data_IF_444980543408
#
_entry.id   IF_444980543408
#
_cell.length_a   1.000
_cell.length_b   1.000
_cell.length_c   1.000
_cell.angle_alpha   90.00
_cell.angle_beta   90.00
_cell.angle_gamma   90.00
#
_symmetry.space_group_name_H-M   'P 1'
#
loop_
_entity.id
_entity.type
_entity.pdbx_description
1 polymer ?
#
# COMPACT_ATOMS: atom_id res chain seq x y z
N UNK A 1 44.22 -3.38 -2.82
CA UNK A 1 43.47 -3.06 -2.00
C UNK A 1 42.70 -2.03 -2.11
N UNK A 2 41.28 -2.33 -2.23
CA UNK A 2 40.16 -1.09 -2.26
C UNK A 2 39.67 -1.35 -1.46
N UNK A 3 39.00 -0.08 -0.57
CA UNK A 3 38.59 -0.56 0.64
C UNK A 3 36.93 -0.33 -0.14
N UNK A 4 36.21 -1.04 1.09
CA UNK A 4 34.92 -1.55 1.37
C UNK A 4 34.82 -0.52 2.29
N UNK A 5 34.00 0.58 1.80
CA UNK A 5 32.72 1.57 2.62
C UNK A 5 31.64 0.19 3.04
N UNK A 6 32.07 -0.44 4.41
CA UNK A 6 30.88 -0.94 5.40
C UNK A 6 30.35 0.04 5.74
N UNK A 7 28.87 0.12 5.76
CA UNK A 7 27.52 0.68 6.11
C UNK A 7 27.24 0.05 7.36
N UNK A 8 27.68 -0.66 8.00
CA UNK A 8 27.72 -1.06 9.24
C UNK A 8 25.96 -1.41 9.93
N UNK A 9 25.44 -1.43 8.82
CA UNK A 9 23.95 -1.73 9.57
C UNK A 9 22.85 -2.15 8.67
N UNK A 10 22.35 -3.60 8.81
CA UNK A 10 21.23 -4.30 7.61
C UNK A 10 20.42 -2.95 7.51
N UNK A 11 19.98 -2.57 6.30
CA UNK A 11 18.88 -1.31 6.01
C UNK A 11 17.53 -1.97 6.22
N UNK A 12 16.88 -1.58 7.09
CA UNK A 12 15.52 -2.01 7.69
C UNK A 12 14.63 -1.94 6.14
N UNK A 13 13.62 -3.10 5.79
CA UNK A 13 12.98 -3.17 4.30
C UNK A 13 12.08 -1.89 4.36
N UNK A 14 11.92 -1.23 3.43
CA UNK A 14 11.04 -0.47 3.04
C UNK A 14 9.92 -0.92 2.25
N UNK A 15 8.76 -0.78 2.25
CA UNK A 15 7.22 -0.98 2.11
C UNK A 15 6.55 -0.22 1.05
N UNK A 16 6.10 -0.28 0.24
CA UNK A 16 5.40 0.63 -1.21
C UNK A 16 3.87 0.20 -0.70
N UNK A 17 3.10 1.38 -0.37
CA UNK A 17 1.88 0.98 -0.40
C UNK A 17 1.55 2.00 -1.51
N UNK A 18 0.64 1.78 -2.56
CA UNK A 18 -0.09 2.38 -3.74
C UNK A 18 -1.58 2.00 -3.59
N UNK A 19 -2.37 2.90 -4.19
CA UNK A 19 -3.45 2.78 -4.74
C UNK A 19 -3.84 3.42 -5.71
N UNK A 20 -4.43 3.04 -6.82
CA UNK A 20 -4.97 3.66 -8.19
C UNK A 20 -5.99 3.94 -8.42
N UNK A 21 -6.71 5.10 -9.51
CA UNK A 21 -7.88 4.90 -9.45
C UNK A 21 -7.65 5.35 -11.25
N UNK A 22 -8.09 4.05 -12.15
CA UNK A 22 -7.62 3.90 -13.32
C UNK A 22 -8.52 4.24 -13.72
N UNK A 23 -9.71 5.02 -13.87
CA UNK A 23 -10.50 5.52 -14.64
C UNK A 23 -9.72 7.23 -14.91
N UNK A 24 -9.14 7.19 -13.64
CA UNK A 24 -8.62 9.19 -13.45
C UNK A 24 -6.98 8.83 -14.15
N UNK A 25 -6.33 8.30 -13.94
CA UNK A 25 -4.95 8.29 -13.79
C UNK A 25 -4.18 8.65 -12.42
N UNK A 26 -5.21 8.97 -11.62
CA UNK A 26 -4.53 9.23 -9.92
C UNK A 26 -4.15 8.37 -9.37
N UNK A 27 -2.91 8.16 -8.76
CA UNK A 27 -2.47 7.63 -7.49
C UNK A 27 -2.30 7.94 -6.40
N UNK A 28 -2.08 7.54 -5.57
CA UNK A 28 -1.99 7.95 -3.80
C UNK A 28 -0.83 6.78 -3.18
N UNK A 29 -0.09 6.97 -2.67
CA UNK A 29 1.08 5.86 -2.09
C UNK A 29 1.93 6.58 -1.17
N UNK A 30 2.32 5.78 -0.04
CA UNK A 30 3.52 5.69 1.16
C UNK A 30 4.57 4.95 0.90
N UNK A 31 5.66 5.46 1.41
CA UNK A 31 6.83 4.46 1.93
C UNK A 31 6.73 4.29 3.38
N UNK A 32 6.60 3.35 3.45
CA UNK A 32 6.91 2.68 5.33
C UNK A 32 7.50 1.36 5.48
N UNK A 33 8.06 1.90 6.95
CA UNK A 33 9.39 1.33 7.06
C UNK A 33 8.79 -0.51 7.61
N UNK A 34 7.23 -0.40 7.67
CA UNK A 34 6.90 -1.67 8.31
C UNK A 34 5.23 -2.13 7.51
N UNK A 35 5.06 -3.21 7.18
CA UNK A 35 3.63 -3.59 6.73
C UNK A 35 2.75 -4.27 7.36
N UNK A 36 2.09 -3.08 7.85
CA UNK A 36 1.32 -3.73 9.22
C UNK A 36 0.18 -2.95 9.05
N UNK A 37 -1.17 -3.57 9.67
CA UNK A 37 -2.45 -2.81 10.14
C UNK A 37 -2.21 -0.74 10.03
N UNK A 38 -1.33 -0.34 11.10
CA UNK A 38 -0.77 0.92 11.11
C UNK A 38 -0.60 1.24 9.81
N UNK A 39 0.45 0.86 9.46
CA UNK A 39 1.03 1.45 7.97
C UNK A 39 -0.36 1.45 6.75
N UNK A 40 -1.46 0.94 6.79
CA UNK A 40 -2.76 0.33 5.91
C UNK A 40 -3.64 1.34 6.46
N UNK A 41 -3.83 1.64 7.88
CA UNK A 41 -4.71 2.91 8.32
C UNK A 41 -4.03 4.45 7.67
N UNK A 42 -2.93 4.16 7.97
CA UNK A 42 -2.27 5.90 7.10
C UNK A 42 -2.49 5.57 5.49
N UNK A 43 -2.02 4.49 4.69
CA UNK A 43 -2.59 4.40 3.54
C UNK A 43 -4.09 4.94 3.31
N UNK A 44 -5.16 4.33 3.79
CA UNK A 44 -6.33 4.80 3.70
C UNK A 44 -6.88 6.12 4.09
N UNK A 45 -5.86 6.85 4.53
CA UNK A 45 -5.85 8.32 5.07
C UNK A 45 -5.79 9.25 3.74
N UNK A 46 -4.16 8.72 3.19
CA UNK A 46 -3.54 9.16 2.16
C UNK A 46 -4.54 8.88 0.50
N UNK A 47 -5.58 7.86 0.95
CA UNK A 47 -6.39 7.57 -0.35
C UNK A 47 -7.42 8.85 -0.18
N UNK A 48 -8.07 8.89 0.75
CA UNK A 48 -9.20 9.82 1.63
C UNK A 48 -9.19 11.37 1.32
N UNK A 49 -7.35 11.41 1.51
CA UNK A 49 -7.21 13.23 0.70
C UNK A 49 -7.37 13.21 -0.57
N UNK A 50 -7.24 12.21 -1.37
CA UNK A 50 -6.97 12.51 -2.89
C UNK A 50 -8.62 12.30 -3.43
N UNK A 51 -9.35 11.87 -2.91
CA UNK A 51 -10.66 11.30 -3.07
C UNK A 51 -11.16 12.49 -3.45
N UNK A 52 -11.79 13.11 -4.30
CA UNK A 52 -12.55 14.82 -4.60
C UNK A 52 -13.99 14.86 -3.75
N UNK A 53 -14.10 16.22 -3.26
CA UNK A 53 -15.18 16.14 -2.67
C UNK A 53 -16.43 15.34 -2.38
N UNK A 54 -16.79 15.49 -4.30
CA UNK A 54 -17.78 14.59 -4.35
C UNK A 54 -17.79 13.13 -4.95
N UNK A 55 -16.94 13.06 -4.46
CA UNK A 55 -16.56 11.46 -5.35
C UNK A 55 -16.29 10.66 -3.67
N UNK A 56 -16.87 9.37 -4.23
CA UNK A 56 -16.46 7.91 -3.36
C UNK A 56 -15.71 6.97 -4.22
N UNK A 57 -14.87 6.42 -2.99
CA UNK A 57 -13.62 5.68 -3.75
C UNK A 57 -14.29 4.13 -3.11
N UNK A 58 -14.20 3.72 -4.16
CA UNK A 58 -14.21 2.02 -3.89
C UNK A 58 -12.90 1.26 -4.34
N UNK A 59 -12.73 0.87 -3.07
CA UNK A 59 -10.97 0.31 -3.14
C UNK A 59 -11.42 -0.84 -2.83
N UNK A 60 -10.31 -2.02 -3.83
CA UNK A 60 -10.18 -3.36 -4.41
C UNK A 60 -8.95 -3.74 -3.70
N UNK A 61 -8.98 -4.80 -2.78
CA UNK A 61 -7.58 -5.16 -2.14
C UNK A 61 -7.32 -6.96 -1.92
N UNK A 62 -6.29 -7.35 -2.46
CA UNK A 62 -6.03 -8.61 -2.25
C UNK A 62 -6.01 -8.89 -0.21
N UNK A 63 -6.78 -10.14 -0.49
CA UNK A 63 -7.49 -10.43 1.47
C UNK A 63 -5.98 -10.23 2.48
N UNK A 64 -5.23 -9.85 2.17
CA UNK A 64 -3.97 -10.69 3.29
C UNK A 64 -4.87 -9.52 4.64
N UNK A 65 -4.37 -10.47 5.79
CA UNK A 65 -4.42 -10.34 6.82
C UNK A 65 -4.30 -9.10 7.40
N UNK A 66 -3.58 -7.97 7.15
CA UNK A 66 -3.94 -6.89 7.45
C UNK A 66 -4.55 -5.82 6.08
N UNK A 67 -5.11 -6.25 4.99
CA UNK A 67 -6.13 -5.50 4.16
C UNK A 67 -7.27 -5.76 4.64
N UNK A 68 -7.60 -7.51 5.71
CA UNK A 68 -8.61 -7.33 6.28
C UNK A 68 -8.90 -7.19 7.90
N UNK A 69 -7.83 -6.74 8.31
CA UNK A 69 -7.84 -6.30 10.07
C UNK A 69 -9.07 -5.61 9.99
N UNK A 70 -9.65 -6.10 11.69
CA UNK A 70 -10.79 -5.50 11.85
C UNK A 70 -10.27 -4.44 12.69
N UNK A 71 -9.24 -3.68 13.08
CA UNK A 71 -8.45 -2.52 13.37
C UNK A 71 -8.42 -1.23 12.22
N UNK A 72 -8.87 -1.51 11.06
CA UNK A 72 -8.82 -0.79 9.96
C UNK A 72 -9.90 0.47 10.32
N UNK A 73 -9.47 1.85 10.48
CA UNK A 73 -10.11 2.78 10.33
C UNK A 73 -10.62 3.37 8.91
N UNK A 74 -12.11 3.20 8.51
CA UNK A 74 -11.79 3.28 6.58
C UNK A 74 -12.72 4.15 7.05
N UNK A 75 -11.90 5.20 6.46
CA UNK A 75 -12.52 6.63 5.45
C UNK A 75 -14.11 7.12 5.67
N UNK A 76 -14.88 7.73 5.62
CA UNK A 76 -16.50 7.50 5.51
C UNK A 76 -16.64 7.74 3.65
N UNK A 77 -15.98 8.50 3.16
CA UNK A 77 -16.03 8.42 1.73
C UNK A 77 -14.96 7.21 1.13
N UNK A 78 -14.63 6.28 1.33
CA UNK A 78 -14.05 4.51 0.91
C UNK A 78 -15.08 3.71 1.45
N UNK A 79 -15.49 2.42 0.46
CA UNK A 79 -15.76 1.45 0.72
C UNK A 79 -15.05 0.77 -0.35
N UNK A 80 -14.84 -0.86 0.78
CA UNK A 80 -13.73 -1.86 0.15
C UNK A 80 -14.99 -2.88 0.33
N UNK A 81 -15.15 -3.07 -0.85
CA UNK A 81 -15.88 -4.82 -1.06
C UNK A 81 -15.35 -5.88 -0.76
N UNK A 82 -15.65 -7.25 -0.44
CA UNK A 82 -14.77 -8.72 -0.61
C UNK A 82 -14.76 -8.35 -2.45
N UNK A 83 -13.37 -8.67 -2.54
CA UNK A 83 -12.69 -9.19 -3.71
C UNK A 83 -13.18 -10.89 -4.03
N UNK A 84 -13.30 -10.76 -5.06
CA UNK A 84 -13.76 -11.91 -6.08
C UNK A 84 -12.02 -12.96 -5.46
N UNK A 85 -12.09 -14.29 -5.86
CA UNK A 85 -10.88 -14.99 -5.96
C UNK A 85 -10.67 -14.98 -7.37
N UNK A 86 -11.06 -14.65 -8.27
CA UNK A 86 -10.47 -14.21 -9.83
C UNK A 86 -9.85 -12.48 -9.69
N UNK A 87 -10.55 -11.63 -8.54
CA UNK A 87 -10.17 -10.17 -8.36
C UNK A 87 -8.70 -10.49 -7.51
N UNK A 88 -8.94 -11.08 -6.48
CA UNK A 88 -7.32 -11.70 -5.93
C UNK A 88 -6.66 -11.57 -6.31
N UNK A 89 -6.39 -12.52 -7.17
CA UNK A 89 -5.25 -13.41 -8.67
C UNK A 89 -5.28 -12.82 -9.50
N UNK A 90 -5.59 -11.18 -9.90
CA UNK A 90 -4.79 -9.83 -10.61
C UNK A 90 -4.03 -9.26 -10.29
N UNK A 91 -4.11 -9.17 -9.10
CA UNK A 91 -3.30 -8.31 -8.11
C UNK A 91 -1.57 -9.20 -7.85
N UNK A 92 -0.71 -8.17 -8.58
CA UNK A 92 0.97 -8.80 -8.23
C UNK A 92 1.19 -9.27 -7.15
N UNK A 93 1.48 -10.68 -6.80
CA UNK A 93 1.61 -11.35 -5.86
C UNK A 93 3.31 -10.88 -5.33
N UNK A 94 3.16 -10.88 -4.17
CA UNK A 94 4.48 -10.14 -3.43
C UNK A 94 5.56 -10.82 -3.80
N UNK A 95 6.28 -9.77 -5.07
CA UNK A 95 7.85 -10.39 -5.34
C UNK A 95 8.90 -8.84 -4.40
N UNK A 96 9.83 -10.00 -3.69
CA UNK A 96 10.67 -8.82 -2.61
C UNK A 96 11.12 -7.25 -3.83
N UNK A 97 10.50 -6.23 -4.11
CA UNK A 97 11.21 -5.31 -4.98
C UNK A 97 12.36 -5.01 -3.87
N UNK A 98 13.68 -5.14 -4.42
CA UNK A 98 15.03 -4.65 -3.87
C UNK A 98 15.20 -3.71 -4.64
N UNK A 99 14.61 -2.24 -4.25
CA UNK A 99 15.07 -1.08 -4.88
C UNK A 99 16.51 -0.66 -4.28
N UNK A 100 17.48 -1.32 -5.29
CA UNK A 100 18.94 -1.10 -4.72
C UNK A 100 19.38 0.99 -4.91
N UNK A 101 19.21 1.27 -3.63
CA UNK A 101 19.62 2.30 -3.30
C UNK A 101 20.85 2.62 -3.89
N UNK A 102 20.77 3.20 -4.87
CA UNK A 102 22.44 3.26 -5.36
C UNK A 102 23.73 4.80 -4.39
#
# INVERSE_FOLDING_TARGET
MADAIDFGAPKAPSYIFGAICPKLGKAAALVMPWCDTHAMNQHLTEISHHVAEDAHAVLIMDQAGWHMSNALIVPANITIPAATAEVARTQPRRKPLAIHAR
#
